data_IF_215317707569
#
_entry.id   IF_215317707569
#
_cell.length_a   1.000
_cell.length_b   1.000
_cell.length_c   1.000
_cell.angle_alpha   90.00
_cell.angle_beta   90.00
_cell.angle_gamma   90.00
#
_symmetry.space_group_name_H-M   'P 1'
#
loop_
_entity.id
_entity.type
_entity.pdbx_description
1 polymer ?
#
# COMPACT_ATOMS: atom_id res chain seq x y z
N UNK A 1 9.60 13.04 -30.30
CA UNK A 1 9.10 13.49 -29.41
C UNK A 1 7.99 12.48 -28.62
N UNK A 2 8.74 12.34 -27.50
CA UNK A 2 8.42 11.22 -26.66
C UNK A 2 6.51 11.56 -25.90
N UNK A 3 5.69 10.99 -26.93
CA UNK A 3 4.64 11.17 -26.16
C UNK A 3 4.00 10.61 -24.47
N UNK A 4 3.77 11.63 -24.11
CA UNK A 4 3.58 10.82 -22.19
C UNK A 4 2.42 9.94 -22.64
N UNK A 5 2.25 8.51 -21.93
CA UNK A 5 1.81 8.09 -21.51
C UNK A 5 0.22 8.44 -21.45
N UNK A 6 -0.68 8.21 -21.40
CA UNK A 6 -2.44 8.20 -20.95
C UNK A 6 -2.24 7.73 -19.77
N UNK A 7 -2.62 7.98 -18.41
CA UNK A 7 -2.79 7.63 -17.31
C UNK A 7 -4.58 7.04 -17.03
N UNK A 8 -4.60 5.83 -16.22
CA UNK A 8 -6.29 5.85 -16.38
C UNK A 8 -6.36 5.15 -14.47
N UNK A 9 -7.18 5.40 -13.90
CA UNK A 9 -7.45 5.57 -12.65
C UNK A 9 -8.77 4.01 -12.68
N UNK A 10 -8.04 2.93 -12.33
CA UNK A 10 -9.34 1.81 -12.61
C UNK A 10 -9.91 1.79 -11.12
N UNK A 11 -10.95 2.08 -10.33
CA UNK A 11 -11.70 1.83 -9.15
C UNK A 11 -12.85 0.83 -9.42
N UNK A 12 -13.62 0.87 -8.08
CA UNK A 12 -14.77 -0.08 -8.07
C UNK A 12 -14.49 -0.30 -6.96
N UNK A 13 -15.58 -0.93 -6.29
CA UNK A 13 -15.82 -1.90 -4.91
C UNK A 13 -15.66 -2.96 -4.94
N UNK A 14 -15.54 -4.15 -3.96
CA UNK A 14 -15.39 -5.26 -3.39
C UNK A 14 -16.02 -5.93 -4.43
N UNK A 15 -15.56 -7.41 -5.26
CA UNK A 15 -15.99 -7.83 -6.18
C UNK A 15 -16.35 -7.39 -7.10
N UNK A 16 -16.11 -6.17 -7.58
CA UNK A 16 -16.79 -5.33 -8.80
C UNK A 16 -15.29 -5.54 -10.49
N UNK A 17 -15.07 -7.22 -10.04
CA UNK A 17 -14.04 -7.58 -11.47
C UNK A 17 -12.48 -6.84 -11.62
N UNK A 18 -12.40 -5.48 -10.94
CA UNK A 18 -11.48 -4.91 -11.34
C UNK A 18 -9.86 -5.72 -12.08
N UNK A 19 -9.49 -6.67 -11.04
CA UNK A 19 -8.08 -7.16 -11.35
C UNK A 19 -8.50 -7.83 -12.18
N UNK A 20 -10.04 -8.58 -12.80
CA UNK A 20 -9.91 -9.23 -14.10
C UNK A 20 -9.65 -7.92 -15.39
N UNK A 21 -10.49 -6.42 -14.86
CA UNK A 21 -9.86 -5.57 -16.33
C UNK A 21 -8.73 -5.38 -16.33
N UNK A 22 -8.16 -5.17 -15.48
CA UNK A 22 -6.92 -5.08 -15.26
C UNK A 22 -5.83 -5.80 -16.18
N UNK A 23 -6.37 -6.76 -15.93
CA UNK A 23 -5.58 -8.17 -17.09
C UNK A 23 -5.78 -7.57 -18.31
N UNK A 24 -7.32 -7.48 -18.87
CA UNK A 24 -7.43 -7.46 -20.12
C UNK A 24 -6.57 -5.93 -20.37
N UNK A 25 -5.97 -5.09 -19.80
CA UNK A 25 -5.62 -3.96 -19.95
C UNK A 25 -3.97 -4.64 -20.01
N UNK A 26 -3.72 -4.84 -19.66
CA UNK A 26 -2.16 -5.91 -19.29
C UNK A 26 -2.05 -6.76 -21.00
N UNK A 27 -3.08 -7.70 -20.95
CA UNK A 27 -3.09 -8.17 -22.44
C UNK A 27 -3.42 -7.55 -23.35
N UNK A 28 -3.85 -6.21 -23.52
CA UNK A 28 -3.57 -4.97 -24.50
C UNK A 28 -2.45 -4.15 -24.81
N UNK A 29 -1.27 -4.93 -23.74
CA UNK A 29 -0.23 -3.85 -23.88
C UNK A 29 0.11 -2.78 -22.79
N UNK A 30 -1.25 -2.43 -21.83
CA UNK A 30 -1.30 -1.37 -20.82
C UNK A 30 0.35 -2.01 -19.77
N UNK A 31 0.66 -1.17 -18.99
CA UNK A 31 1.50 -1.09 -17.77
C UNK A 31 0.24 -1.02 -16.36
N UNK A 32 0.49 -2.21 -15.51
CA UNK A 32 -0.65 -2.33 -14.53
C UNK A 32 0.15 -1.76 -13.43
N UNK A 33 -0.45 -0.97 -12.49
CA UNK A 33 0.13 -0.19 -11.25
C UNK A 33 -1.14 -0.45 -10.33
N UNK A 34 -0.43 -2.07 -9.76
CA UNK A 34 -1.25 -1.93 -8.85
C UNK A 34 -1.04 -1.81 -7.38
N UNK A 35 -2.12 -0.41 -6.89
CA UNK A 35 -1.69 -0.12 -5.43
C UNK A 35 -1.62 -0.62 -4.21
N UNK A 36 -2.38 -1.73 -4.41
CA UNK A 36 -3.15 -2.88 -2.98
C UNK A 36 -1.65 -3.35 -2.77
N UNK A 37 -1.32 -4.13 -4.15
CA UNK A 37 0.18 -4.40 -4.19
C UNK A 37 1.34 -3.99 -4.09
N UNK A 38 1.08 -2.30 -4.13
CA UNK A 38 2.23 -1.62 -4.14
C UNK A 38 2.47 -1.07 -2.51
N UNK A 39 1.22 -0.74 -1.82
CA UNK A 39 1.17 -0.33 -0.54
C UNK A 39 1.55 -2.04 0.27
N UNK A 40 1.48 -3.24 -0.16
CA UNK A 40 1.64 -4.46 0.97
C UNK A 40 3.66 -4.85 0.92
N UNK A 41 4.21 -4.19 -0.44
CA UNK A 41 5.49 -4.41 -0.45
C UNK A 41 5.99 -3.16 -0.11
N UNK A 42 5.40 -1.90 0.61
CA UNK A 42 6.33 -1.14 1.04
C UNK A 42 5.87 -1.59 2.39
N UNK A 43 5.14 -2.28 3.29
CA UNK A 43 5.05 -2.60 4.62
C UNK A 43 5.67 -3.99 4.49
N UNK A 44 6.19 -5.06 3.68
CA UNK A 44 6.87 -5.98 3.58
C UNK A 44 7.91 -6.00 4.32
N UNK A 45 8.33 -6.55 5.08
CA UNK A 45 10.22 -6.85 5.60
C UNK A 45 11.08 -6.63 4.34
N UNK A 46 11.87 -5.32 4.99
CA UNK A 46 12.80 -4.71 3.90
C UNK A 46 11.79 -3.85 3.31
N UNK A 47 10.77 -3.50 3.40
CA UNK A 47 10.10 -2.65 2.86
C UNK A 47 10.33 -0.95 2.98
N UNK A 48 10.38 -0.20 1.78
CA UNK A 48 10.70 1.42 2.36
C UNK A 48 9.82 1.93 3.47
N UNK A 49 8.52 1.21 3.58
CA UNK A 49 7.88 2.14 4.75
C UNK A 49 8.92 2.22 6.64
N UNK A 50 9.22 0.72 6.71
CA UNK A 50 9.70 -0.09 7.92
C UNK A 50 10.73 1.34 9.09
N UNK A 51 11.58 1.80 8.22
CA UNK A 51 12.08 2.29 8.71
C UNK A 51 11.25 3.96 9.93
N UNK A 52 10.51 4.46 8.74
CA UNK A 52 9.72 5.41 9.11
C UNK A 52 8.78 4.80 9.99
N UNK A 53 8.24 3.77 9.69
CA UNK A 53 7.26 3.00 10.70
C UNK A 53 8.10 2.65 12.26
N UNK A 54 9.01 1.68 11.84
CA UNK A 54 9.54 1.89 13.10
C UNK A 54 10.13 3.08 13.80
N UNK A 55 10.38 3.70 13.47
CA UNK A 55 10.66 5.52 14.25
C UNK A 55 9.79 6.41 15.06
N UNK A 56 8.24 5.91 14.07
CA UNK A 56 6.76 6.83 14.28
C UNK A 56 6.39 6.05 15.59
N UNK A 57 6.66 4.64 15.39
CA UNK A 57 5.67 3.58 16.29
C UNK A 57 6.44 2.72 17.34
N UNK A 58 7.63 2.57 16.45
CA UNK A 58 8.53 1.80 17.66
C UNK A 58 8.43 0.09 17.30
N UNK A 59 9.30 -0.71 18.29
CA UNK A 59 9.65 -2.30 17.56
C UNK A 59 8.50 -2.97 17.90
N UNK A 60 7.43 -2.55 18.48
CA UNK A 60 6.29 -3.29 18.91
C UNK A 60 5.63 -3.87 17.63
N UNK A 61 5.66 -2.66 16.99
CA UNK A 61 4.99 -2.78 15.38
C UNK A 61 5.49 -3.44 14.19
N UNK A 62 6.99 -4.19 14.75
CA UNK A 62 7.21 -4.96 13.24
C UNK A 62 7.93 -6.22 13.82
N UNK A 63 7.28 -6.29 13.17
CA UNK A 63 7.08 -8.32 13.07
C UNK A 63 8.66 -8.72 13.33
N UNK A 64 9.01 -10.12 13.93
CA UNK A 64 10.13 -10.69 14.04
C UNK A 64 11.03 -10.82 12.56
N UNK A 65 10.04 -10.86 11.58
CA UNK A 65 10.49 -11.19 10.37
C UNK A 65 11.10 -9.49 9.45
N UNK A 66 11.07 -8.53 10.28
CA UNK A 66 11.13 -6.65 9.88
C UNK A 66 10.05 -6.54 9.09
N UNK A 67 8.88 -6.93 8.97
CA UNK A 67 7.52 -6.49 8.54
C UNK A 67 6.47 -5.71 9.79
N UNK A 68 5.83 -5.10 9.01
CA UNK A 68 4.65 -4.33 9.78
C UNK A 68 3.94 -5.43 10.33
N UNK A 69 3.73 -5.55 11.80
CA UNK A 69 2.57 -6.14 12.34
C UNK A 69 1.43 -5.43 12.23
N UNK A 70 0.47 -6.03 11.11
CA UNK A 70 -0.55 -5.85 10.85
C UNK A 70 -1.64 -5.45 11.68
N UNK A 71 -1.90 -6.58 12.70
CA UNK A 71 -3.15 -6.78 13.70
C UNK A 71 -2.77 -5.32 14.61
N UNK A 72 -1.59 -5.54 15.39
CA UNK A 72 -0.85 -4.61 15.96
C UNK A 72 -1.35 -3.07 15.23
N UNK A 73 -1.23 -2.84 14.46
CA UNK A 73 -0.95 -1.65 13.93
C UNK A 73 -2.70 -0.88 13.59
N UNK A 74 -3.38 -2.25 13.32
CA UNK A 74 -4.37 -2.19 12.97
C UNK A 74 -5.17 -1.79 14.45
N UNK A 75 -4.91 -2.07 15.87
CA UNK A 75 -5.45 -1.99 17.17
C UNK A 75 -4.81 -0.77 17.09
N UNK A 76 -3.67 -0.50 17.14
CA UNK A 76 -3.43 0.75 17.10
C UNK A 76 -4.10 2.42 16.25
N UNK A 77 -4.11 2.00 15.18
CA UNK A 77 -5.25 2.84 14.37
C UNK A 77 -6.83 3.09 14.77
N UNK A 78 -7.22 1.69 15.63
CA UNK A 78 -8.59 2.00 15.94
C UNK A 78 -8.33 2.62 17.38
N UNK A 79 -7.72 2.40 18.16
CA UNK A 79 -7.81 2.83 19.41
C UNK A 79 -6.95 3.94 19.86
N UNK A 80 -6.37 5.02 18.54
CA UNK A 80 -5.61 6.58 18.45
C UNK A 80 -6.13 6.94 17.59
N UNK A 81 -7.01 7.23 16.65
CA UNK A 81 -7.47 7.94 15.41
C UNK A 81 -6.24 8.62 15.08
N UNK A 82 -5.68 9.72 15.73
CA UNK A 82 -4.51 10.33 15.53
C UNK A 82 -3.45 9.38 14.53
N UNK A 83 -3.33 8.09 14.79
CA UNK A 83 -2.28 7.12 14.05
C UNK A 83 -2.87 7.06 12.76
N UNK A 84 -4.07 6.58 12.31
CA UNK A 84 -4.15 6.73 11.28
C UNK A 84 -3.62 7.36 10.16
N UNK A 85 -3.82 8.87 10.78
CA UNK A 85 -2.96 9.79 9.79
C UNK A 85 -1.44 9.71 9.52
N UNK A 86 -1.10 9.44 10.45
CA UNK A 86 0.54 9.03 10.55
C UNK A 86 0.80 8.21 9.97
N UNK A 87 0.45 7.30 10.03
CA UNK A 87 0.37 6.15 8.78
C UNK A 87 0.05 6.40 7.53
N UNK A 88 -0.94 7.03 7.34
CA UNK A 88 -1.27 7.33 6.21
C UNK A 88 0.23 8.55 5.51
N UNK A 89 0.39 9.51 6.08
CA UNK A 89 1.72 10.54 5.51
C UNK A 89 2.91 9.24 5.24
N UNK A 90 3.13 8.37 6.17
CA UNK A 90 4.31 7.70 5.82
C UNK A 90 3.77 6.58 4.63
N UNK A 91 2.77 6.51 4.59
CA UNK A 91 2.84 5.24 2.92
C UNK A 91 2.34 5.56 2.06
N UNK A 92 1.32 6.99 2.04
CA UNK A 92 0.91 7.84 0.99
C UNK A 92 1.67 9.43 1.01
N UNK A 93 2.06 9.86 0.03
CA UNK A 93 2.32 11.42 0.03
C UNK A 93 1.41 12.50 0.06
#
# INVERSE_FOLDING_TARGET
MTRQPVRLGLTGGIGSGKSTVAAFLAQAGAAVMDADAISRTLTQAGGLAIPAILAEFGETLITPDGAMNRDAMRALVFSNPPTKRQLEAIIHP
#
